data_IF_651865667056
#
_entry.id   IF_651865667056
#
_cell.length_a   1.000
_cell.length_b   1.000
_cell.length_c   1.000
_cell.angle_alpha   90.00
_cell.angle_beta   90.00
_cell.angle_gamma   90.00
#
_symmetry.space_group_name_H-M   'P 1'
#
loop_
_entity.id
_entity.type
_entity.pdbx_description
1 polymer ?
#
# COMPACT_ATOMS: atom_id res chain seq x y z
N UNK A 1 -25.42 26.11 9.82
CA UNK A 1 -24.55 26.30 8.38
C UNK A 1 -25.73 26.10 7.71
N UNK A 2 -25.89 27.02 6.59
CA UNK A 2 -26.83 27.23 5.85
C UNK A 2 -26.47 26.52 4.11
N UNK A 3 -25.22 26.40 4.38
CA UNK A 3 -24.76 26.23 3.08
C UNK A 3 -25.23 24.98 2.51
N UNK A 4 -25.07 25.09 0.86
CA UNK A 4 -25.43 23.55 0.25
C UNK A 4 -24.34 22.38 0.21
N UNK A 5 -25.13 21.72 0.24
CA UNK A 5 -24.23 20.23 0.26
C UNK A 5 -23.55 20.67 -1.16
N UNK A 6 -24.09 20.73 -2.26
CA UNK A 6 -23.10 20.58 -3.43
C UNK A 6 -21.89 21.77 -3.65
N UNK A 7 -21.75 22.69 -2.47
CA UNK A 7 -20.44 23.51 -2.29
C UNK A 7 -19.49 22.75 -1.13
N UNK A 8 -19.87 21.68 -0.80
CA UNK A 8 -18.69 20.97 0.65
C UNK A 8 -17.85 20.58 -0.76
N UNK A 9 -16.72 20.65 0.19
CA UNK A 9 -14.99 19.82 -0.16
C UNK A 9 -15.33 18.59 -0.51
N UNK A 10 -14.50 17.87 -1.02
CA UNK A 10 -14.57 15.83 -0.77
C UNK A 10 -14.16 15.97 0.57
N UNK A 11 -13.72 16.24 1.28
CA UNK A 11 -13.63 16.17 2.96
C UNK A 11 -14.98 16.25 3.58
N UNK A 12 -15.37 17.31 3.60
CA UNK A 12 -16.43 17.68 3.62
C UNK A 12 -18.29 16.81 3.50
N UNK A 13 -17.68 16.41 2.17
CA UNK A 13 -18.92 15.66 1.89
C UNK A 13 -18.88 14.16 2.52
N UNK A 14 -17.45 13.73 2.29
CA UNK A 14 -17.27 12.65 3.27
C UNK A 14 -17.20 12.06 4.86
N UNK A 15 -17.51 13.61 4.97
CA UNK A 15 -17.55 13.44 6.65
C UNK A 15 -18.97 13.27 6.88
N UNK A 16 -19.85 14.27 6.55
CA UNK A 16 -21.13 14.17 6.18
C UNK A 16 -21.98 12.85 5.58
N UNK A 17 -21.26 12.06 4.91
CA UNK A 17 -21.51 10.54 4.77
C UNK A 17 -21.48 9.64 5.94
N UNK A 18 -20.07 9.95 6.34
CA UNK A 18 -19.82 9.12 7.65
C UNK A 18 -20.95 9.22 9.03
N UNK A 19 -21.00 10.83 8.93
CA UNK A 19 -22.10 11.19 10.18
C UNK A 19 -23.70 10.95 9.80
N UNK A 20 -24.06 10.50 8.53
CA UNK A 20 -25.55 9.98 7.69
C UNK A 20 -25.28 8.91 8.41
N UNK A 21 -24.29 7.48 8.25
CA UNK A 21 -24.68 6.29 8.40
C UNK A 21 -24.42 6.34 9.91
N UNK A 22 -24.03 7.07 10.73
CA UNK A 22 -24.03 6.91 12.38
C UNK A 22 -25.60 7.09 12.84
N UNK A 23 -26.18 8.17 12.39
CA UNK A 23 -28.09 8.78 12.88
C UNK A 23 -28.19 7.44 13.59
N UNK A 24 -28.53 6.31 13.17
CA UNK A 24 -28.80 5.12 13.95
C UNK A 24 -28.66 4.14 14.61
N UNK A 25 -26.98 4.87 15.34
CA UNK A 25 -26.31 4.39 16.03
C UNK A 25 -26.26 3.26 15.98
N UNK A 26 -25.22 2.57 14.73
CA UNK A 26 -25.31 0.82 14.26
C UNK A 26 -23.97 0.61 15.49
N UNK A 27 -23.52 -0.48 15.63
CA UNK A 27 -23.03 -1.32 15.86
C UNK A 27 -21.96 -1.93 14.93
N UNK A 28 -22.12 -2.04 13.65
CA UNK A 28 -21.14 -1.85 12.35
C UNK A 28 -21.22 -1.18 11.42
N UNK A 29 -20.47 -0.36 10.74
CA UNK A 29 -20.64 0.76 9.88
C UNK A 29 -19.86 0.56 8.29
N UNK A 30 -19.95 0.17 7.60
CA UNK A 30 -19.45 -0.40 6.04
C UNK A 30 -19.18 1.02 5.66
N UNK A 31 -17.76 1.29 5.20
CA UNK A 31 -17.32 2.40 4.48
C UNK A 31 -16.65 1.70 3.23
N UNK A 32 -17.02 2.41 2.03
CA UNK A 32 -16.21 1.80 0.90
C UNK A 32 -15.51 2.54 0.13
N UNK A 33 -14.30 2.62 0.14
CA UNK A 33 -13.13 3.70 -0.20
C UNK A 33 -13.51 4.87 0.58
N UNK A 34 -13.34 5.19 1.96
CA UNK A 34 -13.48 6.27 2.58
C UNK A 34 -12.60 7.71 1.97
N UNK A 35 -11.35 7.40 1.94
CA UNK A 35 -10.88 8.66 1.15
C UNK A 35 -10.17 8.77 -0.16
N UNK A 36 -10.69 7.49 -1.05
CA UNK A 36 -10.60 7.78 -2.68
C UNK A 36 -11.00 9.33 -3.11
N UNK A 37 -9.94 9.90 -3.86
CA UNK A 37 -9.85 11.18 -4.23
C UNK A 37 -9.80 12.43 -3.44
N UNK A 38 -9.12 12.62 -2.07
CA UNK A 38 -8.85 13.47 -1.21
C UNK A 38 -7.08 13.42 -1.12
N UNK A 39 -7.21 14.77 -1.18
CA UNK A 39 -5.73 15.32 -0.21
C UNK A 39 -5.16 14.00 0.90
N UNK A 40 -3.71 14.59 0.76
CA UNK A 40 -3.42 13.90 2.29
C UNK A 40 -3.64 14.19 3.43
N UNK A 41 -3.77 15.55 3.52
CA UNK A 41 -4.00 15.82 4.50
C UNK A 41 -5.31 15.93 5.03
N UNK A 42 -6.72 16.05 3.83
CA UNK A 42 -7.66 15.29 4.48
C UNK A 42 -7.57 13.92 4.68
N UNK A 43 -6.85 13.00 3.95
CA UNK A 43 -7.36 11.59 4.11
C UNK A 43 -6.92 11.53 5.61
N UNK A 44 -5.67 11.93 6.05
CA UNK A 44 -4.85 11.82 7.65
C UNK A 44 -6.31 11.86 8.63
N UNK A 45 -6.77 13.49 8.67
CA UNK A 45 -8.17 14.16 9.29
C UNK A 45 -9.82 12.91 9.66
N UNK A 46 -9.73 12.33 8.10
CA UNK A 46 -10.74 10.88 8.16
C UNK A 46 -10.52 9.84 9.07
N UNK A 47 -9.29 9.71 8.74
CA UNK A 47 -8.85 8.32 9.23
C UNK A 47 -8.23 8.47 11.04
N UNK A 48 -7.90 9.76 11.19
CA UNK A 48 -8.14 10.18 13.10
C UNK A 48 -9.56 10.09 13.28
N UNK A 49 -10.59 10.87 12.69
CA UNK A 49 -12.05 10.58 12.88
C UNK A 49 -12.40 9.29 12.93
N UNK A 50 -12.51 8.35 11.93
CA UNK A 50 -12.54 6.85 11.60
C UNK A 50 -12.39 6.41 13.34
N UNK A 51 -10.86 6.21 13.88
CA UNK A 51 -10.37 5.79 14.68
C UNK A 51 -10.97 5.91 16.21
N UNK A 52 -11.13 7.33 16.06
CA UNK A 52 -11.78 7.97 17.25
C UNK A 52 -13.15 7.56 17.97
N UNK A 53 -14.03 7.05 16.54
CA UNK A 53 -15.01 6.30 16.71
C UNK A 53 -15.29 5.20 16.83
N UNK A 54 -13.92 4.70 16.80
CA UNK A 54 -14.07 2.97 16.92
C UNK A 54 -13.85 2.93 18.24
N UNK A 55 -12.76 3.86 18.92
CA UNK A 55 -12.04 3.76 20.00
C UNK A 55 -13.27 4.46 21.30
N UNK A 56 -14.10 5.27 21.16
CA UNK A 56 -14.85 5.95 21.98
C UNK A 56 -16.34 5.35 21.80
N UNK A 57 -16.58 4.87 21.14
CA UNK A 57 -18.19 4.10 20.84
C UNK A 57 -18.49 2.55 20.69
N UNK A 58 -17.38 1.90 20.65
CA UNK A 58 -17.21 0.74 20.65
C UNK A 58 -17.41 0.03 18.91
N UNK A 59 -17.35 1.19 18.39
CA UNK A 59 -18.40 0.82 16.67
C UNK A 59 -17.04 -0.04 15.83
N UNK A 60 -17.80 -1.11 15.51
CA UNK A 60 -16.91 -1.98 14.17
C UNK A 60 -16.96 -1.35 13.24
N UNK A 61 -15.85 -0.94 12.52
CA UNK A 61 -15.87 -0.72 10.86
C UNK A 61 -15.13 -1.47 10.08
N UNK A 62 -15.80 -1.74 8.76
CA UNK A 62 -16.00 -2.71 7.82
C UNK A 62 -15.62 -1.80 6.89
N UNK A 63 -13.82 -1.28 6.42
CA UNK A 63 -13.84 -0.99 4.84
C UNK A 63 -13.06 -1.44 3.63
N UNK A 64 -13.38 -0.59 2.95
CA UNK A 64 -12.44 -1.75 1.58
C UNK A 64 -11.69 -0.34 1.62
N UNK A 65 -10.55 -0.59 1.11
CA UNK A 65 -9.07 0.32 0.40
C UNK A 65 -8.25 -0.14 -0.62
N UNK A 66 -7.85 0.35 -1.17
CA UNK A 66 -6.56 -0.11 -2.13
C UNK A 66 -5.03 0.72 -1.57
N UNK A 67 -5.14 1.45 -0.56
CA UNK A 67 -4.17 2.01 0.24
C UNK A 67 -3.68 1.34 1.11
N UNK A 68 -2.22 0.91 1.02
CA UNK A 68 -1.65 0.03 1.85
C UNK A 68 -1.68 0.72 3.48
N UNK A 69 -1.40 2.04 3.41
CA UNK A 69 -0.97 3.00 5.08
C UNK A 69 -2.32 3.27 5.40
N UNK A 70 -3.75 2.49 4.90
CA UNK A 70 -4.80 2.67 5.19
C UNK A 70 -5.16 1.87 6.20
N UNK A 71 -5.15 0.27 5.04
CA UNK A 71 -5.01 -1.17 5.82
C UNK A 71 -3.98 -1.13 7.18
N UNK A 72 -2.95 -0.72 7.04
CA UNK A 72 -1.91 -0.89 8.03
C UNK A 72 -2.22 -0.15 9.15
N UNK A 73 -3.52 0.52 9.91
CA UNK A 73 -4.15 1.17 10.48
C UNK A 73 -5.56 -0.07 11.25
N UNK A 74 -5.96 -1.41 10.58
CA UNK A 74 -6.55 -1.63 10.23
C UNK A 74 -6.51 -3.23 11.58
N UNK A 75 -7.27 -3.75 12.50
CA UNK A 75 -7.01 -4.53 13.22
C UNK A 75 -6.51 -5.91 12.90
N UNK A 76 -7.87 -6.26 11.10
CA UNK A 76 -7.77 -7.10 10.38
C UNK A 76 -7.80 -7.09 9.22
N UNK A 77 -6.81 -7.60 8.14
CA UNK A 77 -6.84 -7.66 6.46
C UNK A 77 -7.62 -8.20 5.88
N UNK A 78 -8.64 -8.25 5.09
CA UNK A 78 -9.07 -9.39 3.90
C UNK A 78 -8.33 -9.21 2.83
N UNK A 79 -7.40 -9.91 2.25
CA UNK A 79 -6.82 -9.97 0.88
C UNK A 79 -7.83 -10.20 -0.08
N UNK A 80 -8.08 -9.82 -1.06
CA UNK A 80 -9.27 -10.19 -1.87
C UNK A 80 -8.46 -10.49 -3.18
N UNK A 81 -8.81 -11.61 -3.44
CA UNK A 81 -8.57 -11.76 -5.07
C UNK A 81 -9.29 -12.39 -6.00
N UNK A 82 -9.70 -12.31 -7.13
CA UNK A 82 -10.19 -12.91 -8.07
C UNK A 82 -12.31 -13.30 -7.56
N UNK A 83 -12.42 -12.42 -6.13
CA UNK A 83 -13.63 -12.64 -5.93
C UNK A 83 -13.28 -13.59 -4.19
N UNK A 84 -12.51 -14.37 -4.11
CA UNK A 84 -11.83 -15.32 -3.27
C UNK A 84 -10.84 -14.37 -2.26
N UNK A 85 -11.48 -14.67 -0.92
CA UNK A 85 -10.68 -14.50 0.24
C UNK A 85 -9.01 -14.98 -0.02
N UNK A 86 -7.61 -14.27 -0.39
CA UNK A 86 -6.76 -15.22 -0.29
C UNK A 86 -5.90 -15.31 0.73
N UNK A 87 -5.85 -14.00 2.00
CA UNK A 87 -5.60 -14.12 3.59
C UNK A 87 -6.20 -13.13 3.93
N UNK A 88 -6.55 -13.88 4.93
CA UNK A 88 -6.99 -12.78 6.46
C UNK A 88 -6.23 -13.19 7.59
N UNK A 89 -5.71 -12.15 8.00
CA UNK A 89 -4.91 -11.74 9.33
C UNK A 89 -5.03 -10.22 9.92
N UNK A 90 -3.90 -9.99 11.12
CA UNK A 90 -3.49 -9.02 11.63
C UNK A 90 -2.50 -8.14 10.49
N UNK A 91 -2.19 -7.13 9.93
CA UNK A 91 -0.70 -6.66 9.50
C UNK A 91 0.07 -6.83 9.58
N UNK A 92 0.90 -6.98 10.88
CA UNK A 92 1.92 -7.67 11.41
C UNK A 92 2.33 -9.23 10.78
N UNK A 93 0.90 -10.15 10.83
CA UNK A 93 0.87 -11.55 10.86
C UNK A 93 1.30 -11.77 9.24
N UNK A 94 0.54 -10.85 8.31
CA UNK A 94 0.43 -10.68 7.40
C UNK A 94 1.73 -10.52 6.45
N UNK A 95 2.85 -9.29 7.19
CA UNK A 95 3.76 -9.43 6.92
C UNK A 95 4.92 -10.13 7.16
N UNK A 96 4.52 -10.60 8.24
CA UNK A 96 5.34 -12.14 8.95
C UNK A 96 5.98 -12.83 7.46
N UNK A 97 4.55 -13.61 7.02
CA UNK A 97 3.87 -14.51 6.02
C UNK A 97 5.14 -14.15 4.55
N UNK A 98 5.36 -13.01 4.14
CA UNK A 98 6.06 -12.78 2.77
C UNK A 98 7.31 -13.38 2.95
N UNK A 99 7.41 -13.75 4.50
CA UNK A 99 9.20 -13.99 4.98
C UNK A 99 10.42 -13.00 4.52
N UNK A 100 11.13 -12.71 5.51
CA UNK A 100 12.32 -12.13 5.41
C UNK A 100 12.18 -10.19 5.35
N UNK A 101 13.38 -9.71 5.09
CA UNK A 101 13.25 -8.50 5.41
C UNK A 101 13.92 -8.18 3.64
N UNK A 102 13.48 -6.65 3.21
CA UNK A 102 13.56 -6.62 1.87
C UNK A 102 15.11 -5.77 1.30
N UNK A 103 16.03 -6.23 1.03
CA UNK A 103 17.31 -5.79 0.67
C UNK A 103 17.07 -5.10 -0.92
N UNK A 104 17.81 -4.18 -1.05
CA UNK A 104 17.55 -3.50 -2.03
C UNK A 104 19.27 -2.99 -2.74
N UNK A 105 19.75 -3.32 -3.86
CA UNK A 105 21.18 -3.82 -4.38
C UNK A 105 20.79 -2.56 -5.43
N UNK A 106 21.52 -1.48 -5.63
CA UNK A 106 21.91 -1.02 -6.96
C UNK A 106 23.89 -0.88 -6.95
N UNK A 107 23.49 -1.12 -8.18
CA UNK A 107 24.96 -1.49 -8.93
C UNK A 107 25.06 -1.08 -10.17
N UNK A 108 26.51 -1.02 -10.93
CA UNK A 108 27.08 -0.57 -12.37
C UNK A 108 26.74 -1.92 -13.09
N UNK A 109 26.09 -2.95 -12.38
CA UNK A 109 26.34 -4.07 -13.27
C UNK A 109 24.92 -5.03 -12.69
N UNK A 110 23.79 -5.04 -12.69
CA UNK A 110 23.06 -5.73 -11.93
C UNK A 110 23.10 -7.16 -11.78
N UNK A 111 23.02 -7.77 -13.07
CA UNK A 111 23.28 -9.01 -13.40
C UNK A 111 24.25 -9.75 -12.76
N UNK A 112 25.54 -9.35 -12.42
CA UNK A 112 26.07 -9.42 -11.99
C UNK A 112 25.77 -9.59 -10.22
N UNK A 113 24.91 -8.66 -9.59
CA UNK A 113 24.28 -9.25 -8.29
C UNK A 113 23.24 -10.54 -8.52
N UNK A 114 22.38 -10.40 -9.27
CA UNK A 114 21.84 -11.27 -9.78
C UNK A 114 22.20 -12.76 -9.80
N UNK A 115 23.70 -12.83 -10.58
CA UNK A 115 24.27 -13.94 -10.35
C UNK A 115 24.98 -14.78 -9.41
N UNK A 116 25.37 -13.88 -8.41
CA UNK A 116 26.02 -14.02 -7.45
C UNK A 116 25.12 -14.42 -6.28
N UNK A 117 23.95 -13.48 -6.59
CA UNK A 117 22.99 -13.83 -4.96
C UNK A 117 21.99 -15.22 -5.18
N UNK A 118 22.27 -15.79 -6.42
CA UNK A 118 21.71 -17.20 -7.00
C UNK A 118 22.66 -18.15 -6.57
N UNK A 119 23.77 -18.26 -7.10
CA UNK A 119 24.68 -18.58 -7.14
C UNK A 119 25.68 -19.09 -5.60
N UNK A 120 25.67 -18.12 -5.03
CA UNK A 120 26.29 -17.99 -3.18
C UNK A 120 25.35 -18.20 -2.74
N UNK A 121 23.87 -17.09 -2.87
CA UNK A 121 23.08 -17.95 -1.42
C UNK A 121 21.68 -18.29 -1.70
N UNK A 122 21.80 -19.32 -2.81
CA UNK A 122 20.53 -19.83 -3.31
C UNK A 122 19.44 -18.67 -3.16
N UNK A 123 19.51 -16.88 -3.59
CA UNK A 123 18.64 -16.18 -3.43
C UNK A 123 17.96 -15.97 -4.73
N UNK A 124 17.14 -15.66 -5.30
CA UNK A 124 16.17 -14.87 -6.69
C UNK A 124 16.08 -13.20 -6.55
N UNK A 125 16.94 -12.48 -6.77
CA UNK A 125 16.71 -11.46 -7.25
C UNK A 125 16.01 -10.88 -8.40
N UNK A 126 15.31 -9.80 -8.10
CA UNK A 126 14.28 -9.38 -9.19
C UNK A 126 14.76 -7.82 -9.51
N UNK A 127 14.90 -7.52 -10.44
CA UNK A 127 15.36 -5.78 -11.65
C UNK A 127 13.63 -5.34 -11.18
N UNK A 128 14.27 -4.18 -9.94
CA UNK A 128 12.78 -3.26 -9.93
C UNK A 128 13.34 -1.43 -9.84
N UNK A 129 12.99 -0.83 -10.61
CA UNK A 129 13.59 0.50 -10.96
C UNK A 129 14.78 0.89 -11.13
N UNK A 130 15.93 0.00 -11.43
CA UNK A 130 17.13 0.25 -11.46
C UNK A 130 18.24 -0.66 -10.82
N UNK A 131 17.69 -0.82 -9.64
CA UNK A 131 18.29 -1.73 -8.57
C UNK A 131 18.01 -3.19 -8.60
N UNK A 132 18.46 -4.33 -8.12
CA UNK A 132 18.32 -5.02 -7.50
C UNK A 132 17.32 -6.02 -6.39
N UNK A 133 16.24 -5.80 -6.26
CA UNK A 133 15.43 -6.66 -4.59
C UNK A 133 15.66 -7.70 -4.90
N UNK A 134 15.95 -8.15 -3.60
CA UNK A 134 15.90 -9.57 -2.58
C UNK A 134 15.02 -9.66 -1.71
N UNK A 135 14.22 -10.88 -1.33
CA UNK A 135 13.66 -11.22 0.08
C UNK A 135 15.45 -12.18 0.75
N UNK A 136 15.47 -11.88 1.92
CA UNK A 136 16.42 -12.57 3.11
C UNK A 136 15.77 -12.54 4.37
N UNK A 137 16.16 -13.65 4.93
CA UNK A 137 15.31 -14.15 5.96
C UNK A 137 16.15 -13.14 7.15
N UNK A 138 16.83 -12.32 7.36
CA UNK A 138 17.41 -11.43 8.29
C UNK A 138 18.62 -11.10 7.81
N UNK A 139 18.11 -9.64 7.33
CA UNK A 139 18.50 -8.67 6.23
C UNK A 139 20.13 -8.21 6.95
N UNK A 140 19.96 -8.15 8.44
CA UNK A 140 20.83 -7.16 9.62
C UNK A 140 21.77 -8.21 9.58
N UNK A 141 21.95 -9.35 9.65
CA UNK A 141 23.30 -10.50 9.47
C UNK A 141 23.52 -10.93 8.19
N UNK A 142 22.50 -10.69 6.92
CA UNK A 142 23.08 -10.80 5.31
C UNK A 142 23.97 -9.90 4.93
N UNK A 143 23.46 -8.12 5.44
CA UNK A 143 23.62 -7.18 4.59
C UNK A 143 25.31 -7.03 4.24
N UNK A 144 26.25 -7.24 5.74
CA UNK A 144 27.40 -7.20 6.03
C UNK A 144 28.38 -8.10 5.30
N UNK A 145 27.69 -9.81 5.53
CA UNK A 145 28.39 -10.83 4.79
C UNK A 145 28.37 -10.44 3.43
N UNK A 146 27.41 -9.79 2.79
CA UNK A 146 27.22 -9.43 1.20
C UNK A 146 28.34 -8.57 0.86
N UNK A 147 27.80 -7.49 1.41
CA UNK A 147 29.24 -6.30 1.30
C UNK A 147 30.47 -6.83 1.34
N UNK A 148 31.01 -7.59 2.10
CA UNK A 148 31.89 -7.97 2.17
C UNK A 148 32.48 -9.15 1.02
N UNK A 149 31.73 -9.87 0.63
CA UNK A 149 32.00 -11.29 -0.32
C UNK A 149 31.82 -10.97 -1.30
N UNK A 150 31.15 -9.22 -1.75
CA UNK A 150 30.91 -9.32 -3.69
C UNK A 150 31.82 -8.40 -4.46
N UNK A 151 32.53 -9.20 -5.00
CA UNK A 151 33.52 -8.91 -5.47
C UNK A 151 33.13 -6.91 -6.67
N UNK A 152 31.73 -7.08 -6.93
CA UNK A 152 31.12 -6.08 -7.75
C UNK A 152 30.99 -4.60 -7.27
N UNK A 153 30.75 -3.67 -8.03
CA UNK A 153 31.06 -2.19 -7.32
C UNK A 153 29.44 -1.91 -7.29
N UNK A 154 29.12 -1.99 -5.78
CA UNK A 154 27.93 -1.35 -5.39
C UNK A 154 27.94 -0.10 -5.13
N UNK A 155 26.82 0.77 -5.49
CA UNK A 155 26.82 1.79 -4.98
C UNK A 155 25.86 2.79 -4.12
N UNK A 156 24.49 2.02 -4.01
CA UNK A 156 23.65 1.92 -2.65
C UNK A 156 23.49 0.60 -2.22
N UNK A 157 22.48 0.30 -0.67
CA UNK A 157 22.14 -0.67 -0.20
C UNK A 157 20.91 0.01 0.64
N UNK A 158 19.89 -0.88 0.55
CA UNK A 158 18.73 -0.36 1.10
C UNK A 158 18.61 -1.40 1.94
N UNK A 159 17.98 -1.97 3.28
CA UNK A 159 17.35 -2.61 4.35
C UNK A 159 16.40 -2.01 4.66
N UNK A 160 14.82 -3.17 4.13
CA UNK A 160 13.66 -2.91 4.67
C UNK A 160 12.85 -4.15 5.48
N UNK A 161 11.86 -4.17 6.66
CA UNK A 161 10.77 -4.58 6.60
C UNK A 161 9.56 -4.83 5.56
N UNK A 162 9.18 -5.87 5.30
CA UNK A 162 8.01 -6.31 4.40
C UNK A 162 7.16 -5.32 4.71
N UNK A 163 6.72 -4.78 3.65
CA UNK A 163 5.19 -4.16 3.22
C UNK A 163 4.16 -4.50 3.42
N UNK A 164 2.89 -4.24 3.58
CA UNK A 164 1.66 -4.44 3.01
C UNK A 164 1.54 -5.18 1.40
N UNK A 165 2.21 -3.84 0.59
CA UNK A 165 2.27 -3.70 -1.04
C UNK A 165 3.55 -5.36 -1.29
N UNK A 166 4.33 -5.73 -0.31
CA UNK A 166 5.29 -7.05 -0.62
C UNK A 166 4.19 -7.91 -0.71
N UNK A 167 3.11 -8.25 0.24
CA UNK A 167 2.42 -8.91 0.84
C UNK A 167 1.34 -9.05 -0.51
N UNK A 168 0.50 -7.94 -0.65
CA UNK A 168 -0.40 -8.18 -1.84
C UNK A 168 0.30 -8.68 -3.04
N UNK A 169 1.42 -8.20 -3.22
CA UNK A 169 3.04 -8.51 -4.72
C UNK A 169 2.64 -9.97 -4.59
N UNK A 170 3.01 -10.84 -3.58
CA UNK A 170 2.93 -11.89 -3.15
C UNK A 170 2.00 -12.96 -3.11
N UNK A 171 1.09 -12.24 -2.80
CA UNK A 171 -0.63 -13.32 -2.72
C UNK A 171 -0.95 -13.10 -4.34
N UNK A 172 -0.60 -12.37 -4.84
CA UNK A 172 -2.09 -11.78 -6.20
C UNK A 172 -0.75 -12.05 -7.46
N UNK A 173 0.72 -12.18 -7.63
CA UNK A 173 1.41 -12.01 -8.16
C UNK A 173 1.17 -10.42 -9.03
N UNK A 174 0.59 -9.70 -8.76
CA UNK A 174 0.41 -8.08 -9.36
C UNK A 174 1.00 -7.24 -8.35
N UNK A 175 1.45 -6.04 -9.51
CA UNK A 175 1.25 -4.39 -8.48
C UNK A 175 0.26 -4.37 -8.38
N UNK A 176 -0.05 -3.05 -7.34
CA UNK A 176 -1.02 -2.49 -6.89
C UNK A 176 -1.52 -1.65 -8.07
N UNK A 177 -2.64 -1.39 -8.79
CA UNK A 177 -2.89 -0.09 -10.39
C UNK A 177 -3.12 0.80 -9.08
N UNK A 178 -2.02 2.17 -8.91
CA UNK A 178 -2.71 3.52 -8.26
C UNK A 178 -3.38 3.73 -9.56
N UNK A 179 -4.98 3.90 -9.55
CA UNK A 179 -5.36 4.20 -10.48
C UNK A 179 -5.71 5.49 -10.16
N UNK A 180 -5.09 6.40 -9.70
CA UNK A 180 -4.48 8.02 -9.48
C UNK A 180 -3.85 8.60 -10.90
N UNK A 181 -3.16 7.73 -11.50
CA UNK A 181 -2.36 8.03 -13.07
C UNK A 181 -3.38 8.14 -14.23
N UNK A 182 -4.25 6.61 -14.07
CA UNK A 182 -5.03 6.62 -15.10
C UNK A 182 -6.15 7.39 -15.29
N UNK A 183 -6.59 7.77 -14.31
CA UNK A 183 -7.71 9.33 -14.31
C UNK A 183 -7.23 10.60 -14.06
N UNK A 184 -6.09 10.84 -14.22
CA UNK A 184 -5.70 12.21 -15.09
C UNK A 184 -5.14 12.06 -16.32
N UNK A 185 -4.36 11.16 -16.89
CA UNK A 185 -4.67 10.83 -18.11
C UNK A 185 -6.28 10.67 -19.28
N UNK A 186 -7.04 9.92 -18.74
CA UNK A 186 -8.21 10.20 -19.43
C UNK A 186 -8.85 11.69 -19.29
N UNK A 187 -8.50 12.14 -18.37
CA UNK A 187 -9.02 13.38 -17.86
C UNK A 187 -8.66 14.61 -18.99
N UNK A 188 -7.39 14.34 -19.26
CA UNK A 188 -6.24 15.14 -19.81
C UNK A 188 -6.58 14.85 -21.23
N UNK A 189 -6.75 13.79 -21.58
CA UNK A 189 -7.24 13.33 -23.31
C UNK A 189 -8.90 13.82 -23.63
N UNK A 190 -9.68 13.89 -22.72
CA UNK A 190 -11.23 14.24 -22.72
C UNK A 190 -11.42 15.67 -22.75
N UNK A 191 -10.32 16.71 -22.14
CA UNK A 191 -10.26 18.02 -22.34
C UNK A 191 -9.29 18.48 -23.75
N UNK A 192 -8.71 18.15 -24.27
CA UNK A 192 -8.06 18.03 -25.66
C UNK A 192 -9.22 17.61 -26.84
N UNK A 193 -9.75 16.59 -26.48
CA UNK A 193 -10.70 16.53 -28.01
C UNK A 193 -11.88 17.05 -28.08
N UNK A 194 -12.25 18.33 -26.92
CA UNK A 194 -13.23 19.39 -27.32
C UNK A 194 -12.68 20.48 -27.38
N UNK A 195 -11.26 21.23 -27.93
CA UNK A 195 -11.15 21.81 -28.35
C UNK A 195 -10.64 22.07 -30.22
N UNK A 196 -11.19 20.66 -30.49
CA UNK A 196 -11.48 20.80 -32.46
C UNK A 196 -12.32 20.45 -32.69
N UNK A 197 -13.41 21.18 -32.40
CA UNK A 197 -14.57 21.70 -33.24
C UNK A 197 -15.11 22.78 -33.33
#
# INVERSE_FOLDING_TARGET
RKDKIRTYSGGMKRRLEIARGLVHRPRVLFLDEPTLGLDPQTRNRIWEYIMELCRKNGLTIFLTTHYMDEAENSDRIAVIDHGEIVALDTPEALKRQVGGDVLTISSKNDDSVITELSSKYSLVGQKKNGSVSVKVENGEQFLPIFVREFEGSIQSMGLRRPTLEDVFLDLTGREIRNESIGERELMSKSMRGRRSN
#
